data_IF_740575323387
#
_entry.id   IF_740575323387
#
_cell.length_a   1.000
_cell.length_b   1.000
_cell.length_c   1.000
_cell.angle_alpha   90.00
_cell.angle_beta   90.00
_cell.angle_gamma   90.00
#
_symmetry.space_group_name_H-M   'P 1'
#
loop_
_entity.id
_entity.type
_entity.pdbx_description
1 polymer ?
#
# COMPACT_ATOMS: atom_id res chain seq x y z
N UNK A 1 -36.10 -32.44 16.03
CA UNK A 1 -35.28 -31.99 15.67
C UNK A 1 -35.08 -30.41 15.01
N UNK A 2 -34.73 -29.75 16.01
CA UNK A 2 -34.71 -28.27 15.67
C UNK A 2 -33.53 -27.71 15.57
N UNK A 3 -33.11 -26.94 14.29
CA UNK A 3 -31.97 -26.26 13.52
C UNK A 3 -31.34 -25.65 14.41
N UNK A 4 -29.64 -26.04 14.89
CA UNK A 4 -28.50 -25.51 15.73
C UNK A 4 -27.63 -24.08 14.53
N UNK A 5 -28.56 -24.15 12.95
CA UNK A 5 -27.32 -23.46 12.33
C UNK A 5 -27.31 -21.72 12.24
N UNK A 6 -28.14 -21.15 13.34
CA UNK A 6 -28.67 -19.64 12.98
C UNK A 6 -27.57 -19.14 14.02
N UNK A 7 -27.12 -19.41 14.67
CA UNK A 7 -25.76 -18.74 16.31
C UNK A 7 -24.71 -18.11 15.46
N UNK A 8 -24.24 -17.84 14.34
CA UNK A 8 -22.73 -17.26 14.06
C UNK A 8 -22.65 -16.33 13.40
N UNK A 9 -23.86 -15.59 12.44
CA UNK A 9 -23.84 -15.03 12.06
C UNK A 9 -23.65 -13.07 12.57
N UNK A 10 -23.66 -13.10 13.29
CA UNK A 10 -23.72 -11.89 14.56
C UNK A 10 -21.80 -11.53 14.13
N UNK A 11 -21.86 -10.74 13.11
CA UNK A 11 -20.77 -10.24 12.46
C UNK A 11 -19.86 -8.94 13.29
N UNK A 12 -18.95 -8.95 13.05
CA UNK A 12 -18.01 -7.45 14.34
C UNK A 12 -18.52 -6.62 13.91
N UNK A 13 -18.77 -5.55 14.94
CA UNK A 13 -19.23 -4.52 14.24
C UNK A 13 -18.13 -3.20 14.87
N UNK A 14 -17.15 -2.06 14.16
CA UNK A 14 -16.53 -1.07 14.36
C UNK A 14 -16.73 0.08 13.88
N UNK A 15 -16.31 1.09 14.40
CA UNK A 15 -16.32 2.50 13.95
C UNK A 15 -15.10 2.46 12.64
N UNK A 16 -14.32 1.92 13.01
CA UNK A 16 -13.72 2.01 11.70
C UNK A 16 -13.01 0.78 11.53
N UNK A 17 -12.77 0.17 10.01
CA UNK A 17 -12.01 -0.78 10.09
C UNK A 17 -10.77 -0.78 9.08
N UNK A 18 -9.36 -1.11 9.51
CA UNK A 18 -7.71 -0.89 8.72
C UNK A 18 -7.83 -2.35 7.89
N UNK A 19 -7.47 -2.32 6.90
CA UNK A 19 -7.04 -3.29 6.26
C UNK A 19 -5.67 -3.06 5.81
N UNK A 20 -5.24 -4.33 6.56
CA UNK A 20 -3.75 -4.23 6.40
C UNK A 20 -2.91 -3.83 7.84
N UNK A 21 -2.21 -4.40 8.26
CA UNK A 21 -1.27 -4.49 9.66
C UNK A 21 0.33 -4.18 9.07
N UNK A 22 0.68 -3.60 7.92
CA UNK A 22 1.79 -3.44 7.57
C UNK A 22 2.48 -2.18 8.40
N UNK A 23 3.19 -1.03 7.86
CA UNK A 23 3.59 0.29 8.24
C UNK A 23 2.42 1.34 8.35
N UNK A 24 1.61 1.53 7.23
CA UNK A 24 0.75 2.14 7.61
C UNK A 24 -0.41 2.01 8.12
N UNK A 25 -1.37 0.34 8.18
CA UNK A 25 -2.13 0.29 9.31
C UNK A 25 -1.86 0.42 10.43
N UNK A 26 -0.29 -0.15 11.24
CA UNK A 26 -0.45 0.26 12.33
C UNK A 26 -0.04 1.86 12.58
N UNK A 27 0.80 2.53 11.83
CA UNK A 27 0.43 3.77 12.08
C UNK A 27 -1.13 4.61 12.23
N UNK A 28 -1.71 3.69 11.62
CA UNK A 28 -3.51 4.59 11.56
C UNK A 28 -3.84 4.01 12.68
N UNK A 29 -3.73 2.90 13.15
CA UNK A 29 -4.46 2.15 14.94
C UNK A 29 -3.53 3.71 15.59
N UNK A 30 -2.23 3.63 15.29
CA UNK A 30 -1.83 4.61 16.25
C UNK A 30 -2.55 6.25 16.67
N UNK A 31 -2.97 6.75 15.67
CA UNK A 31 -3.39 7.84 15.53
C UNK A 31 -5.16 7.50 15.83
N UNK A 32 -5.56 6.22 15.52
CA UNK A 32 -7.46 5.72 16.09
C UNK A 32 -6.91 6.00 17.41
N UNK A 33 -5.73 5.22 18.43
CA UNK A 33 -6.45 4.72 19.28
C UNK A 33 -6.18 6.24 20.49
N UNK A 34 -5.10 6.95 20.01
CA UNK A 34 -4.29 8.26 20.76
C UNK A 34 -5.43 9.75 20.60
N UNK A 35 -5.67 9.51 19.28
CA UNK A 35 -6.49 10.70 18.96
C UNK A 35 -8.53 10.70 19.07
N UNK A 36 -8.77 9.21 19.01
CA UNK A 36 -10.15 9.13 18.84
C UNK A 36 -10.71 8.39 20.41
N UNK A 37 -11.83 8.29 20.59
CA UNK A 37 -12.90 7.23 21.12
C UNK A 37 -13.36 6.34 20.00
N UNK A 38 -13.10 6.12 18.74
CA UNK A 38 -13.70 5.01 18.47
C UNK A 38 -13.43 3.88 18.29
N UNK A 39 -14.31 2.79 18.02
CA UNK A 39 -13.81 1.63 18.31
C UNK A 39 -13.15 1.38 16.52
N UNK A 40 -12.08 0.29 16.50
CA UNK A 40 -11.83 0.12 15.18
C UNK A 40 -10.86 -1.53 15.39
N UNK A 41 -10.73 -2.01 14.51
CA UNK A 41 -10.26 -3.31 14.11
C UNK A 41 -9.07 -3.19 13.02
N UNK A 42 -7.83 -3.86 13.44
CA UNK A 42 -7.10 -3.93 12.27
C UNK A 42 -6.86 -5.19 11.68
N UNK A 43 -7.25 -5.59 10.37
CA UNK A 43 -6.89 -7.40 9.88
C UNK A 43 -6.15 -7.34 9.02
N UNK A 44 -5.37 -8.40 8.98
CA UNK A 44 -3.83 -8.53 7.80
C UNK A 44 -4.69 -10.49 7.57
N UNK A 45 -4.55 -10.78 6.63
CA UNK A 45 -4.27 -12.20 6.16
C UNK A 45 -3.13 -12.87 6.58
N UNK A 46 -1.67 -12.25 6.96
CA UNK A 46 -0.35 -12.89 7.27
C UNK A 46 -0.75 -13.65 8.25
N UNK A 47 0.30 -14.70 8.89
CA UNK A 47 0.06 -15.40 10.63
C UNK A 47 0.56 -14.68 11.19
N UNK A 48 1.63 -13.15 10.91
CA UNK A 48 2.27 -12.81 12.16
C UNK A 48 2.12 -11.39 11.15
N UNK A 49 2.79 -10.89 12.24
CA UNK A 49 3.00 -8.99 11.77
C UNK A 49 4.65 -8.82 11.19
N UNK A 50 4.70 -7.61 10.25
CA UNK A 50 5.66 -7.80 9.46
C UNK A 50 6.32 -8.59 8.68
N UNK A 51 5.34 -9.73 8.29
CA UNK A 51 5.58 -10.69 7.29
C UNK A 51 5.71 -10.06 5.72
N UNK A 52 4.99 -8.82 5.11
CA UNK A 52 6.04 -8.33 4.21
C UNK A 52 7.44 -7.94 4.00
N UNK A 53 7.59 -7.93 5.39
CA UNK A 53 9.31 -7.46 5.66
C UNK A 53 9.88 -8.76 5.37
N UNK A 54 9.52 -9.92 6.14
CA UNK A 54 10.36 -11.25 6.83
C UNK A 54 10.08 -12.17 4.81
N UNK A 55 9.05 -12.02 4.06
CA UNK A 55 9.36 -12.53 2.96
C UNK A 55 10.13 -12.36 1.82
N UNK A 56 11.07 -10.69 2.14
CA UNK A 56 11.88 -10.37 1.10
C UNK A 56 13.66 -11.33 1.34
N UNK A 57 14.34 -10.77 0.50
CA UNK A 57 15.83 -11.89 0.11
C UNK A 57 16.38 -11.73 1.55
N UNK A 58 17.15 -12.55 1.40
CA UNK A 58 17.84 -12.81 3.14
C UNK A 58 18.89 -11.86 3.00
N UNK A 59 19.41 -11.37 2.16
CA UNK A 59 20.53 -10.17 2.59
C UNK A 59 19.83 -8.72 2.87
N UNK A 60 18.56 -8.24 2.74
CA UNK A 60 17.57 -7.15 2.82
C UNK A 60 18.29 -6.30 3.42
N UNK A 61 19.01 -5.34 3.66
CA UNK A 61 18.87 -4.02 3.88
C UNK A 61 18.34 -3.03 4.18
N UNK A 62 17.64 -2.06 4.73
CA UNK A 62 17.16 -0.89 4.68
C UNK A 62 18.03 -0.15 3.88
N UNK A 63 17.52 0.57 2.95
CA UNK A 63 18.23 1.81 2.57
C UNK A 63 17.70 3.22 3.29
N UNK A 64 17.12 3.16 4.29
CA UNK A 64 17.08 4.43 4.99
C UNK A 64 17.28 3.99 6.51
N UNK A 65 17.74 4.75 7.04
CA UNK A 65 18.66 4.85 8.46
C UNK A 65 17.62 4.42 9.40
N UNK A 66 18.09 3.52 10.45
CA UNK A 66 16.46 3.56 11.41
C UNK A 66 16.11 4.64 12.20
N UNK A 67 16.49 5.78 12.55
CA UNK A 67 16.21 7.13 12.31
C UNK A 67 14.75 7.17 11.63
N UNK A 68 15.28 7.54 10.18
CA UNK A 68 14.66 7.29 9.23
C UNK A 68 13.30 6.08 8.85
N UNK A 69 13.24 5.06 9.79
CA UNK A 69 12.53 4.21 9.78
C UNK A 69 11.30 4.02 10.48
N UNK A 70 11.39 4.97 11.49
CA UNK A 70 10.39 4.81 12.50
C UNK A 70 9.08 5.20 12.45
N UNK A 71 7.72 4.39 12.97
CA UNK A 71 6.33 5.11 13.40
C UNK A 71 6.43 6.03 14.33
N UNK A 72 5.56 6.50 14.47
CA UNK A 72 4.70 7.35 15.72
C UNK A 72 5.27 6.67 16.75
N UNK A 73 5.59 7.60 18.01
CA UNK A 73 4.86 7.26 19.25
C UNK A 73 6.68 6.08 19.51
N UNK A 74 6.81 5.50 19.01
CA UNK A 74 7.74 4.27 19.13
C UNK A 74 9.27 4.32 18.30
N UNK A 75 10.10 4.86 18.36
CA UNK A 75 11.46 4.95 17.61
C UNK A 75 11.95 3.20 17.28
N UNK A 76 12.15 2.90 16.24
CA UNK A 76 12.97 2.09 15.46
C UNK A 76 14.10 1.77 16.61
N UNK A 77 14.34 0.31 17.19
CA UNK A 77 15.54 -0.05 17.98
C UNK A 77 17.03 0.62 17.51
N UNK A 78 18.04 0.62 18.37
CA UNK A 78 19.03 0.36 17.97
C UNK A 78 19.29 -1.16 17.81
N UNK A 79 20.49 -0.76 16.84
CA UNK A 79 20.98 -2.63 16.32
C UNK A 79 22.44 -2.26 15.57
N UNK A 80 22.59 -3.04 14.79
CA UNK A 80 24.12 -3.54 14.46
C UNK A 80 24.37 -2.56 13.29
N UNK A 81 25.30 -1.36 13.44
CA UNK A 81 24.86 -0.52 12.57
C UNK A 81 24.23 0.45 11.97
N UNK A 82 23.60 1.52 11.14
CA UNK A 82 23.09 2.66 10.90
C UNK A 82 21.57 2.20 9.87
N UNK A 83 21.58 0.91 9.56
CA UNK A 83 20.17 0.36 8.88
C UNK A 83 19.74 -0.80 9.30
N UNK A 84 18.45 -1.09 8.72
CA UNK A 84 17.69 -2.32 9.72
C UNK A 84 18.16 -2.87 8.78
N UNK A 85 17.99 -4.56 9.34
CA UNK A 85 17.75 -5.77 8.33
C UNK A 85 16.75 -6.05 8.08
N UNK A 86 16.03 -6.46 7.79
CA UNK A 86 14.56 -6.86 7.29
C UNK A 86 13.78 -7.53 8.07
N UNK A 87 14.28 -8.44 9.03
CA UNK A 87 13.74 -9.17 10.21
C UNK A 87 13.43 -8.31 11.32
N UNK A 88 14.64 -7.43 11.55
CA UNK A 88 14.48 -6.37 12.63
C UNK A 88 13.59 -5.33 12.27
N UNK A 89 13.25 -4.81 11.22
CA UNK A 89 12.00 -4.15 10.56
C UNK A 89 10.57 -5.07 10.60
N UNK A 90 10.91 -6.34 10.27
CA UNK A 90 9.58 -6.92 10.86
C UNK A 90 9.28 -7.32 12.40
N UNK A 91 10.38 -7.26 13.00
CA UNK A 91 10.50 -7.37 14.90
C UNK A 91 9.76 -6.13 15.45
N UNK A 92 10.39 -5.32 14.76
CA UNK A 92 10.01 -4.03 15.29
C UNK A 92 8.79 -3.52 15.20
N UNK A 93 7.57 -3.85 13.64
CA UNK A 93 6.24 -3.44 13.54
C UNK A 93 5.57 -4.83 14.72
N UNK A 94 5.89 -6.08 14.83
CA UNK A 94 5.58 -6.87 15.72
C UNK A 94 5.40 -5.68 17.22
N UNK A 95 6.93 -5.38 17.63
CA UNK A 95 6.92 -4.99 19.35
C UNK A 95 5.87 -3.65 19.20
N UNK A 96 6.28 -2.63 17.56
CA UNK A 96 4.94 -1.73 18.08
C UNK A 96 3.48 -1.54 18.56
N UNK A 97 3.22 -2.77 17.18
CA UNK A 97 1.72 -2.91 17.80
C UNK A 97 1.37 -4.21 18.66
N UNK A 98 2.08 -4.57 19.52
CA UNK A 98 2.57 -5.26 21.15
C UNK A 98 2.22 -4.21 22.06
N UNK A 99 3.40 -2.74 21.73
CA UNK A 99 3.58 -1.91 22.77
C UNK A 99 2.33 -0.81 22.43
N UNK A 100 1.97 -0.87 21.64
CA UNK A 100 0.56 0.62 21.48
C UNK A 100 -0.49 -0.35 21.63
N UNK A 101 -1.05 -1.55 21.63
CA UNK A 101 -1.58 -1.97 21.76
C UNK A 101 -2.83 -2.16 20.95
N UNK A 102 -2.64 -2.26 19.85
CA UNK A 102 -3.17 -2.00 19.11
C UNK A 102 -4.65 -3.49 18.41
N UNK A 103 -5.85 -3.02 18.20
CA UNK A 103 -6.70 -4.91 17.92
C UNK A 103 -6.02 -4.78 16.71
N UNK A 104 -5.40 -5.77 16.42
CA UNK A 104 -4.79 -6.54 15.10
C UNK A 104 -5.64 -7.79 15.31
N UNK A 105 -6.11 -8.57 14.28
CA UNK A 105 -6.62 -10.20 13.86
C UNK A 105 -6.02 -10.41 12.52
N UNK A 106 -4.69 -11.26 12.54
CA UNK A 106 -4.08 -11.59 12.30
C UNK A 106 -4.64 -12.76 11.36
N UNK A 107 -4.62 -13.42 10.39
CA UNK A 107 -5.08 -14.70 9.38
C UNK A 107 -6.37 -14.14 9.27
N UNK A 108 -6.71 -13.01 8.94
CA UNK A 108 -7.62 -12.79 8.28
C UNK A 108 -7.89 -11.67 7.14
N UNK A 109 -7.94 -12.29 6.25
CA UNK A 109 -7.87 -11.92 4.41
C UNK A 109 -9.13 -11.45 4.40
N UNK A 110 -9.32 -10.37 3.72
CA UNK A 110 -10.39 -9.53 3.09
C UNK A 110 -11.09 -10.25 1.77
N UNK A 111 -11.71 -10.70 1.67
CA UNK A 111 -12.79 -11.72 0.18
C UNK A 111 -13.39 -10.39 -0.18
N UNK A 112 -13.96 -9.39 -0.24
CA UNK A 112 -14.99 -8.39 -0.31
C UNK A 112 -15.08 -7.91 0.33
N UNK A 113 -15.12 -6.15 -0.07
CA UNK A 113 -15.72 -5.26 0.92
C UNK A 113 -16.78 -4.05 -0.29
N UNK A 114 -17.73 -4.60 0.20
CA UNK A 114 -18.88 -3.59 -0.91
C UNK A 114 -19.54 -2.53 0.20
N UNK A 115 -20.16 -1.59 0.13
CA UNK A 115 -21.26 -0.43 0.44
C UNK A 115 -22.37 -1.31 1.15
N UNK A 116 -23.10 -0.58 2.23
CA UNK A 116 -24.50 -0.95 2.26
C UNK A 116 -24.65 -0.15 2.81
N UNK A 117 -25.82 0.63 2.84
CA UNK A 117 -26.25 1.93 2.86
C UNK A 117 -26.74 2.05 3.90
N UNK A 118 -27.14 1.13 4.70
CA UNK A 118 -27.51 1.28 6.51
C UNK A 118 -26.57 1.61 7.34
N UNK A 119 -25.13 0.89 7.30
CA UNK A 119 -24.10 0.26 7.92
C UNK A 119 -22.72 1.05 7.47
N UNK A 120 -22.47 1.97 6.13
CA UNK A 120 -21.33 2.05 5.23
C UNK A 120 -20.86 0.89 4.58
N UNK A 121 -19.99 0.38 5.29
CA UNK A 121 -19.24 -1.07 4.63
C UNK A 121 -19.58 -2.47 5.27
N UNK A 122 -19.46 -3.42 4.38
CA UNK A 122 -19.31 -4.89 5.11
C UNK A 122 -18.71 -5.34 4.10
N UNK A 123 -17.37 -5.70 5.07
CA UNK A 123 -16.00 -6.72 4.78
C UNK A 123 -16.67 -7.97 5.18
N UNK A 124 -16.66 -9.18 3.81
CA UNK A 124 -16.36 -10.45 4.25
C UNK A 124 -15.27 -10.87 4.83
N UNK A 125 -14.97 -11.62 4.80
CA UNK A 125 -13.40 -12.12 5.57
C UNK A 125 -13.19 -13.57 5.50
N UNK A 126 -12.02 -13.77 5.90
CA UNK A 126 -11.78 -15.42 6.05
C UNK A 126 -12.07 -16.10 7.30
N UNK A 127 -12.59 -14.90 8.18
CA UNK A 127 -12.73 -15.81 9.63
C UNK A 127 -14.23 -14.48 9.93
N UNK A 128 -15.34 -14.36 9.17
CA UNK A 128 -16.52 -14.25 9.18
C UNK A 128 -16.79 -12.35 8.73
N UNK A 129 -17.67 -11.98 9.10
CA UNK A 129 -18.58 -10.44 8.46
C UNK A 129 -17.73 -9.49 9.15
N UNK A 130 -17.38 -8.58 8.75
CA UNK A 130 -17.08 -7.09 9.76
C UNK A 130 -18.00 -6.15 9.05
N UNK A 131 -18.75 -5.45 9.91
CA UNK A 131 -19.27 -4.44 9.04
C UNK A 131 -18.59 -3.07 10.08
N UNK A 132 -18.86 -2.19 9.20
CA UNK A 132 -17.52 -0.63 9.66
C UNK A 132 -18.45 0.79 8.90
N UNK A 133 -18.63 1.78 9.56
CA UNK A 133 -19.11 2.74 9.42
C UNK A 133 -17.33 3.70 8.04
N UNK A 134 -16.36 4.06 8.75
CA UNK A 134 -15.33 4.12 7.97
C UNK A 134 -14.32 2.93 7.38
N UNK A 135 -13.82 2.81 6.89
CA UNK A 135 -12.91 1.47 6.00
C UNK A 135 -11.17 2.47 5.78
N UNK A 136 -10.43 1.88 5.75
CA UNK A 136 -8.72 2.61 5.86
C UNK A 136 -8.21 1.52 4.63
N UNK A 137 -8.07 1.28 3.51
CA UNK A 137 -7.66 0.25 2.84
C UNK A 137 -5.74 1.13 3.17
N UNK A 138 -4.77 0.29 3.44
CA UNK A 138 -3.66 0.01 4.05
C UNK A 138 -2.68 -0.99 3.81
N UNK A 139 -3.45 -1.97 2.89
CA UNK A 139 -2.62 -2.96 2.04
C UNK A 139 -1.46 -2.78 1.39
N UNK A 140 -1.09 -1.96 1.01
CA UNK A 140 0.37 -0.97 0.77
C UNK A 140 -0.05 -1.29 -0.52
N UNK A 141 1.30 -1.09 -1.63
CA UNK A 141 1.43 -1.17 -3.19
C UNK A 141 1.90 -2.55 -3.53
N UNK A 142 2.44 -3.20 -2.64
CA UNK A 142 3.39 -4.23 -3.24
C UNK A 142 2.59 -5.52 -3.07
N UNK A 143 1.38 -5.77 -3.70
CA UNK A 143 0.44 -6.97 -3.34
C UNK A 143 0.00 -8.04 -4.38
N UNK A 144 0.71 -7.78 -6.20
CA UNK A 144 0.82 -9.03 -6.93
C UNK A 144 2.06 -8.08 -7.71
N UNK A 145 2.75 -9.59 -7.43
CA UNK A 145 4.25 -9.68 -8.27
C UNK A 145 3.66 -9.51 -10.21
N UNK A 146 4.34 -8.67 -10.76
CA UNK A 146 4.20 -8.65 -12.05
C UNK A 146 5.23 -9.24 -12.98
N UNK A 147 4.94 -10.54 -13.85
CA UNK A 147 5.92 -10.95 -14.89
C UNK A 147 5.30 -10.39 -15.97
N UNK A 148 6.27 -9.76 -16.85
CA UNK A 148 5.82 -9.34 -18.33
C UNK A 148 5.32 -10.56 -19.21
N UNK A 149 4.59 -10.72 -19.92
CA UNK A 149 4.14 -11.50 -20.89
C UNK A 149 5.39 -12.06 -21.51
N UNK A 150 6.81 -11.44 -21.93
CA UNK A 150 7.75 -11.67 -22.51
C UNK A 150 8.78 -12.75 -21.97
N UNK A 151 7.76 -13.44 -20.92
CA UNK A 151 8.69 -14.16 -20.19
C UNK A 151 8.10 -15.49 -20.72
N UNK A 152 7.06 -15.86 -21.34
CA UNK A 152 6.12 -17.13 -21.70
C UNK A 152 6.99 -17.93 -22.90
N UNK A 153 7.91 -17.02 -23.70
CA UNK A 153 8.84 -17.49 -25.03
C UNK A 153 9.88 -18.20 -24.01
N UNK A 154 10.30 -17.62 -22.81
CA UNK A 154 11.56 -18.89 -22.88
C UNK A 154 11.48 -20.31 -22.14
N UNK A 155 12.24 -20.86 -22.81
CA UNK A 155 12.36 -22.96 -22.37
C UNK A 155 12.02 -22.92 -20.79
N UNK A 156 11.73 -23.82 -20.85
CA UNK A 156 11.31 -24.58 -19.44
C UNK A 156 12.82 -25.17 -18.77
N UNK A 157 14.11 -25.03 -19.15
CA UNK A 157 14.89 -25.23 -18.65
C UNK A 157 15.85 -24.06 -18.62
N UNK A 158 15.20 -22.84 -18.38
CA UNK A 158 15.35 -21.69 -17.71
C UNK A 158 14.99 -21.00 -17.05
N UNK A 159 15.25 -20.92 -15.58
CA UNK A 159 14.53 -20.75 -14.07
C UNK A 159 14.23 -19.59 -14.65
N UNK A 160 13.11 -19.27 -13.74
CA UNK A 160 12.16 -17.59 -13.95
C UNK A 160 11.89 -17.56 -12.61
N UNK A 161 12.15 -16.44 -11.65
CA UNK A 161 11.63 -16.12 -10.26
C UNK A 161 11.17 -14.93 -10.46
N UNK A 162 10.35 -14.07 -9.85
CA UNK A 162 10.23 -12.64 -9.51
C UNK A 162 11.00 -12.10 -7.89
N UNK A 163 11.13 -11.19 -7.76
CA UNK A 163 11.92 -10.54 -6.48
C UNK A 163 11.22 -10.73 -5.21
N UNK A 164 9.68 -11.24 -5.31
CA UNK A 164 8.80 -11.53 -4.33
C UNK A 164 9.21 -12.27 -3.47
N UNK A 165 9.75 -13.49 -4.85
CA UNK A 165 10.39 -15.24 -4.30
C UNK A 165 11.41 -15.61 -4.03
N UNK A 166 12.57 -14.82 -4.77
CA UNK A 166 13.58 -14.87 -4.38
C UNK A 166 13.98 -14.09 -3.03
N UNK A 167 14.95 -15.38 -2.28
CA UNK A 167 15.45 -15.36 -1.03
C UNK A 167 17.03 -15.62 -1.00
N UNK A 168 17.89 -16.00 -1.87
CA UNK A 168 19.48 -16.45 -1.86
C UNK A 168 19.58 -16.57 -3.17
N UNK A 169 20.52 -16.25 -3.34
CA UNK A 169 21.51 -16.53 -5.48
C UNK A 169 21.26 -18.15 -4.99
N UNK A 170 20.78 -19.22 -4.10
CA UNK A 170 20.79 -20.48 -4.36
C UNK A 170 19.48 -20.60 -4.90
N UNK A 171 18.79 -19.87 -5.17
CA UNK A 171 17.60 -19.64 -5.70
C UNK A 171 17.43 -20.31 -7.40
N UNK A 172 18.27 -19.44 -7.76
CA UNK A 172 18.47 -19.16 -9.38
C UNK A 172 20.06 -20.25 -9.52
N UNK A 173 19.14 -21.20 -10.52
CA UNK A 173 20.37 -22.38 -11.14
C UNK A 173 20.94 -21.60 -12.16
N UNK A 174 22.65 -22.10 -12.62
CA UNK A 174 23.61 -21.79 -13.45
C UNK A 174 24.46 -20.77 -13.50
N UNK A 175 24.89 -20.30 -14.74
CA UNK A 175 26.02 -18.93 -13.94
C UNK A 175 25.54 -17.87 -14.76
N UNK A 176 24.84 -18.05 -15.48
CA UNK A 176 24.01 -16.78 -16.62
C UNK A 176 22.65 -16.08 -15.85
N UNK A 177 22.73 -14.71 -14.98
CA UNK A 177 21.58 -14.62 -14.66
C UNK A 177 21.18 -13.15 -15.24
N UNK A 178 19.86 -12.78 -15.64
CA UNK A 178 19.63 -11.98 -16.46
C UNK A 178 18.87 -11.20 -15.09
N UNK A 179 18.99 -10.07 -14.81
CA UNK A 179 18.06 -9.24 -13.89
C UNK A 179 17.67 -8.11 -14.66
N UNK A 180 15.91 -8.13 -14.94
CA UNK A 180 15.11 -7.52 -15.20
C UNK A 180 14.17 -6.07 -14.64
N UNK A 181 14.72 -5.28 -14.76
CA UNK A 181 14.14 -3.95 -13.84
C UNK A 181 15.35 -2.58 -13.44
N UNK A 182 14.56 -1.85 -13.41
CA UNK A 182 15.12 -0.10 -13.00
C UNK A 182 15.11 0.16 -11.40
N UNK A 183 14.95 -0.88 -10.99
CA UNK A 183 14.66 -0.51 -9.09
C UNK A 183 15.80 -0.52 -8.43
N UNK A 184 15.53 -0.08 -7.14
CA UNK A 184 16.02 -0.15 -6.14
C UNK A 184 16.49 -1.99 -5.99
N UNK A 185 15.22 -2.79 -5.98
CA UNK A 185 15.53 -4.39 -6.05
C UNK A 185 16.48 -4.60 -7.09
N UNK A 186 16.08 -4.32 -8.27
CA UNK A 186 16.86 -5.15 -9.39
C UNK A 186 18.65 -4.16 -8.99
N UNK A 187 19.02 -3.30 -8.57
CA UNK A 187 19.84 -2.73 -7.95
C UNK A 187 20.80 -3.66 -7.05
N UNK A 188 20.25 -3.94 -5.89
CA UNK A 188 20.50 -5.09 -4.37
C UNK A 188 20.82 -5.99 -4.90
N UNK A 189 19.82 -6.90 -5.76
CA UNK A 189 19.97 -8.32 -6.29
C UNK A 189 20.68 -8.46 -7.25
N UNK A 190 21.21 -7.50 -8.40
CA UNK A 190 22.31 -7.54 -9.45
C UNK A 190 23.42 -7.91 -8.59
N UNK A 191 23.67 -6.95 -7.60
CA UNK A 191 25.16 -7.22 -6.50
C UNK A 191 25.35 -7.82 -6.08
N UNK A 192 24.65 -8.74 -5.48
CA UNK A 192 24.54 -10.00 -4.64
C UNK A 192 25.02 -11.27 -5.44
N UNK A 193 23.88 -11.16 -6.53
CA UNK A 193 24.15 -12.29 -7.57
C UNK A 193 26.05 -12.32 -8.27
N UNK A 194 26.09 -10.87 -8.38
CA UNK A 194 27.10 -10.89 -9.07
C UNK A 194 28.82 -11.37 -8.29
N UNK A 195 28.15 -11.98 -6.80
CA UNK A 195 29.11 -12.19 -6.09
C UNK A 195 29.79 -13.60 -6.79
N UNK A 196 28.73 -14.69 -7.62
CA UNK A 196 29.16 -15.66 -7.43
C UNK A 196 28.59 -16.01 -8.83
N UNK A 197 27.98 -14.94 -9.60
CA UNK A 197 27.22 -15.31 -11.24
C UNK A 197 27.69 -14.33 -11.86
N UNK A 198 27.63 -14.44 -13.38
CA UNK A 198 27.44 -13.85 -14.35
C UNK A 198 25.98 -12.70 -14.42
N UNK A 199 26.27 -11.50 -14.12
CA UNK A 199 25.27 -10.77 -14.02
C UNK A 199 24.97 -10.01 -15.47
N UNK A 200 23.75 -10.14 -16.14
CA UNK A 200 23.32 -9.09 -16.95
C UNK A 200 22.02 -8.33 -16.58
N UNK A 201 21.72 -6.60 -16.56
CA UNK A 201 20.50 -6.03 -15.55
C UNK A 201 20.29 -5.45 -17.08
N UNK A 202 19.10 -5.63 -17.24
CA UNK A 202 17.97 -4.91 -18.70
C UNK A 202 16.88 -4.08 -17.80
N UNK A 203 17.82 -2.75 -18.01
CA UNK A 203 17.13 -1.79 -17.07
C UNK A 203 16.50 -0.71 -17.99
N UNK A 204 15.55 -0.76 -18.70
CA UNK A 204 14.68 0.22 -19.83
C UNK A 204 15.00 1.60 -19.36
N UNK A 205 15.77 2.62 -20.32
CA UNK A 205 16.03 4.22 -19.92
C UNK A 205 16.83 4.29 -18.80
N UNK A 206 17.82 3.03 -18.41
CA UNK A 206 19.19 3.27 -17.29
C UNK A 206 18.33 3.31 -15.96
N UNK A 207 19.37 3.43 -15.47
CA UNK A 207 19.22 3.63 -13.61
C UNK A 207 19.83 4.68 -13.25
N UNK A 208 19.16 5.81 -12.23
CA UNK A 208 20.05 7.00 -12.01
C UNK A 208 20.42 6.64 -10.55
N UNK A 209 21.65 6.99 -10.23
CA UNK A 209 22.27 6.60 -8.67
C UNK A 209 22.58 7.79 -8.18
N UNK A 210 21.81 7.52 -6.62
CA UNK A 210 22.20 8.10 -5.45
C UNK A 210 23.65 8.09 -4.51
N UNK A 211 24.22 8.93 -4.13
CA UNK A 211 25.58 8.19 -3.05
C UNK A 211 24.79 7.85 -1.64
N UNK A 212 24.89 6.96 -0.95
CA UNK A 212 24.57 6.48 -0.06
C UNK A 212 24.93 7.64 1.72
N UNK A 213 26.13 7.81 1.23
CA UNK A 213 26.34 8.70 1.98
C UNK A 213 27.29 10.08 1.41
N UNK A 214 27.12 11.29 2.11
CA UNK A 214 27.88 12.52 1.49
C UNK A 214 28.26 13.27 2.74
N UNK A 215 29.78 13.76 2.57
CA UNK A 215 30.24 13.99 3.23
C UNK A 215 30.55 12.83 4.58
N UNK A 216 30.57 12.00 4.28
CA UNK A 216 30.77 10.83 5.40
C UNK A 216 29.42 10.85 6.22
N UNK A 217 28.33 11.57 5.90
CA UNK A 217 26.83 11.16 6.44
C UNK A 217 25.95 10.72 5.54
N UNK A 218 25.51 10.28 5.88
CA UNK A 218 24.19 9.46 5.70
C UNK A 218 22.94 10.22 4.46
N UNK A 219 22.91 10.42 2.89
CA UNK A 219 22.38 11.09 1.88
C UNK A 219 20.93 11.73 3.26
N UNK A 220 20.16 11.02 3.53
CA UNK A 220 19.17 10.76 4.13
C UNK A 220 19.10 12.09 5.30
N UNK A 221 20.12 11.97 6.02
CA UNK A 221 20.14 13.76 6.98
C UNK A 221 20.14 14.64 6.02
N UNK A 222 20.68 14.54 4.48
CA UNK A 222 20.83 16.12 3.36
C UNK A 222 19.20 16.17 3.87
N UNK A 223 18.49 14.91 3.02
CA UNK A 223 17.03 15.16 2.67
C UNK A 223 16.13 16.15 3.85
N UNK A 224 16.84 15.28 5.24
CA UNK A 224 15.93 16.22 6.35
C UNK A 224 15.89 17.30 6.79
N UNK A 225 17.30 17.60 6.25
CA UNK A 225 18.00 18.89 6.69
C UNK A 225 17.52 20.28 5.58
N UNK A 226 17.53 19.74 4.12
CA UNK A 226 16.91 20.57 3.38
C UNK A 226 15.42 20.51 2.75
N UNK A 227 14.90 19.57 3.46
CA UNK A 227 12.95 19.47 4.06
C UNK A 227 12.54 18.51 2.43
N UNK A 228 13.66 18.04 1.55
CA UNK A 228 13.32 16.92 0.66
C UNK A 228 12.55 16.17 0.99
N UNK A 229 12.67 15.29 1.94
CA UNK A 229 12.33 14.15 1.98
C UNK A 229 10.68 14.64 2.31
N UNK A 230 10.36 15.34 2.85
CA UNK A 230 9.10 15.94 2.96
C UNK A 230 8.10 16.75 2.22
N UNK A 231 9.11 17.03 1.06
CA UNK A 231 8.41 17.69 -0.14
C UNK A 231 7.19 17.15 -0.55
N UNK A 232 5.88 18.10 -0.70
CA UNK A 232 4.41 17.81 -1.11
C UNK A 232 5.02 17.15 -2.44
N UNK A 233 3.78 16.49 -3.03
CA UNK A 233 4.13 15.11 -3.97
C UNK A 233 3.94 15.87 -5.24
N UNK A 234 2.77 17.13 -4.99
CA UNK A 234 3.02 18.48 -6.20
C UNK A 234 4.14 19.15 -6.49
N UNK A 235 4.55 19.47 -5.53
CA UNK A 235 6.29 20.12 -5.82
C UNK A 235 6.83 20.05 -7.01
N UNK A 236 7.55 21.18 -7.47
CA UNK A 236 8.60 20.74 -8.76
C UNK A 236 9.72 19.54 -8.12
N UNK A 237 10.06 19.77 -6.91
CA UNK A 237 11.14 18.34 -6.64
C UNK A 237 10.77 17.55 -6.57
N UNK A 238 9.52 17.09 -6.31
CA UNK A 238 8.76 15.64 -6.56
C UNK A 238 8.10 15.23 -7.62
N UNK A 239 8.38 16.63 -8.58
CA UNK A 239 7.76 16.09 -9.97
C UNK A 239 8.91 15.67 -10.55
N UNK A 240 10.22 16.07 -10.56
CA UNK A 240 11.05 15.81 -11.01
C UNK A 240 11.88 14.63 -10.75
N UNK A 241 12.06 14.19 -9.56
CA UNK A 241 11.95 12.75 -9.00
C UNK A 241 11.09 11.62 -9.28
N UNK A 242 10.07 12.13 -9.32
CA UNK A 242 9.34 11.22 -9.78
C UNK A 242 9.25 11.15 -11.46
N UNK A 243 9.57 12.21 -12.37
CA UNK A 243 9.61 11.82 -13.66
C UNK A 243 11.18 11.08 -14.23
N UNK A 244 12.30 11.07 -13.09
CA UNK A 244 13.30 10.24 -13.58
C UNK A 244 13.53 8.84 -13.12
N UNK A 245 12.19 8.63 -11.93
CA UNK A 245 12.09 6.94 -11.53
C UNK A 245 12.15 7.05 -10.36
N UNK A 246 12.50 6.04 -9.00
CA UNK A 246 12.68 5.96 -7.54
C UNK A 246 14.64 5.81 -8.03
N UNK A 247 14.94 6.53 -7.30
CA UNK A 247 16.57 7.33 -7.58
C UNK A 247 17.22 5.74 -6.58
N UNK A 248 18.01 4.64 -7.13
CA UNK A 248 18.95 3.93 -6.57
C UNK A 248 19.65 4.72 -5.44
N UNK A 249 19.55 4.31 -4.42
CA UNK A 249 20.37 4.47 -2.95
C UNK A 249 21.66 3.61 -2.88
N UNK A 250 23.35 4.03 -3.27
CA UNK A 250 24.10 3.30 -3.14
C UNK A 250 24.80 3.03 -4.50
N UNK A 251 25.75 3.13 -4.63
CA UNK A 251 26.60 2.77 -5.90
C UNK A 251 27.41 2.08 -6.24
N UNK A 252 27.00 0.54 -5.08
CA UNK A 252 27.67 -0.78 -5.80
C UNK A 252 27.35 -1.57 -7.09
N UNK A 253 26.51 -1.02 -7.72
CA UNK A 253 26.00 -1.53 -8.86
C UNK A 253 26.72 -1.07 -10.05
N UNK A 254 26.63 0.64 -9.76
CA UNK A 254 27.39 1.59 -10.66
C UNK A 254 28.80 0.83 -10.32
N UNK A 255 29.59 0.65 -9.82
CA UNK A 255 31.30 0.19 -8.94
C UNK A 255 30.93 -0.86 -10.54
N UNK A 256 30.61 -2.06 -9.96
CA UNK A 256 30.51 -3.57 -10.67
C UNK A 256 30.46 -3.15 -12.36
N UNK A 257 29.33 -2.32 -12.77
CA UNK A 257 29.48 -2.28 -14.11
C UNK A 257 30.56 -1.11 -14.73
N UNK A 258 30.91 -0.33 -13.70
CA UNK A 258 32.32 0.56 -14.37
C UNK A 258 33.86 -0.48 -14.02
N UNK A 259 33.33 -1.86 -13.33
CA UNK A 259 35.09 -2.52 -13.23
C UNK A 259 34.24 -3.86 -14.10
N UNK A 260 33.13 -3.52 -15.21
CA UNK A 260 32.70 -5.11 -16.18
C UNK A 260 33.01 -6.07 -15.55
N UNK A 261 32.16 -6.01 -14.05
CA UNK A 261 31.73 -7.54 -13.10
C UNK A 261 30.60 -7.79 -14.23
N UNK A 262 29.61 -6.37 -13.68
CA UNK A 262 28.33 -6.69 -14.61
C UNK A 262 28.15 -6.03 -15.53
N UNK A 263 26.91 -6.57 -16.70
CA UNK A 263 26.43 -5.78 -17.95
C UNK A 263 25.66 -5.14 -17.79
N UNK A 264 25.14 -3.92 -18.27
CA UNK A 264 24.11 -3.38 -18.00
C UNK A 264 23.80 -3.19 -19.72
N UNK A 265 22.24 -2.93 -20.07
CA UNK A 265 21.76 -3.06 -20.93
C UNK A 265 20.84 -1.68 -20.64
N UNK A 266 20.42 -1.07 -21.51
CA UNK A 266 19.58 0.02 -21.37
C UNK A 266 18.07 -0.26 -22.14
N UNK A 267 18.07 -1.00 -22.41
CA UNK A 267 16.69 -1.71 -23.64
C UNK A 267 15.73 -2.82 -22.22
N UNK A 268 14.41 -2.70 -23.52
CA UNK A 268 13.30 -3.60 -23.23
C UNK A 268 13.70 -4.43 -23.16
N UNK A 269 13.08 -5.43 -22.46
CA UNK A 269 12.76 -6.96 -22.38
C UNK A 269 11.04 -6.85 -23.59
N UNK A 270 11.42 -7.76 -24.54
CA UNK A 270 10.31 -7.69 -25.87
C UNK A 270 9.77 -8.73 -26.36
N UNK A 271 10.48 -9.84 -25.87
CA UNK A 271 10.28 -11.21 -26.10
C UNK A 271 11.19 -12.21 -25.40
N UNK A 272 10.57 -13.35 -25.43
CA UNK A 272 11.82 -14.47 -25.50
C UNK A 272 11.83 -15.45 -26.40
N UNK A 273 13.10 -16.22 -26.60
CA UNK A 273 12.57 -17.77 -27.65
C UNK A 273 13.52 -18.11 -26.86
N UNK A 274 13.07 -19.61 -26.79
CA UNK A 274 14.04 -20.84 -26.02
C UNK A 274 15.38 -20.35 -24.88
N UNK A 275 16.44 -20.10 -24.88
CA UNK A 275 17.14 -19.31 -24.15
C UNK A 275 17.66 -18.24 -24.01
N UNK A 276 17.19 -17.32 -24.88
CA UNK A 276 17.49 -16.29 -25.59
C UNK A 276 16.40 -14.96 -24.94
N UNK A 277 16.13 -14.20 -24.45
CA UNK A 277 15.66 -13.11 -23.69
C UNK A 277 15.85 -11.57 -25.03
N UNK A 278 14.98 -11.22 -25.79
CA UNK A 278 14.49 -10.83 -26.75
C UNK A 278 14.91 -9.33 -26.15
N UNK A 279 15.57 -8.37 -26.92
CA UNK A 279 15.68 -7.06 -26.23
C UNK A 279 15.15 -5.98 -27.32
N UNK A 280 15.01 -4.35 -27.32
CA UNK A 280 13.99 -3.56 -28.25
C UNK A 280 14.64 -3.07 -29.26
N UNK A 281 15.89 -3.12 -28.90
CA UNK A 281 17.26 -3.23 -29.89
C UNK A 281 17.52 -4.01 -31.05
N UNK A 282 16.40 -5.26 -30.91
CA UNK A 282 17.04 -6.75 -31.94
C UNK A 282 18.12 -7.40 -31.57
N UNK A 283 18.94 -7.05 -30.23
CA UNK A 283 19.63 -8.08 -29.70
C UNK A 283 19.02 -9.08 -29.10
N UNK A 284 19.43 -10.18 -28.67
CA UNK A 284 19.40 -11.17 -27.48
C UNK A 284 20.23 -11.26 -26.38
N UNK A 285 19.86 -11.42 -24.99
CA UNK A 285 20.96 -12.03 -23.69
C UNK A 285 20.25 -13.61 -23.74
N UNK A 286 21.47 -14.62 -23.96
CA UNK A 286 21.47 -15.99 -23.64
C UNK A 286 21.42 -15.69 -22.00
N UNK A 287 20.49 -16.65 -20.90
CA UNK A 287 20.54 -17.07 -19.80
C UNK A 287 20.02 -18.29 -19.30
N UNK A 288 20.90 -18.22 -18.06
CA UNK A 288 20.53 -19.75 -17.48
C UNK A 288 19.25 -19.49 -16.95
N UNK A 289 18.99 -18.39 -16.48
CA UNK A 289 17.63 -18.13 -15.22
C UNK A 289 17.27 -15.82 -15.39
N UNK A 290 16.08 -16.17 -15.13
CA UNK A 290 15.83 -14.69 -14.80
C UNK A 290 14.95 -13.85 -13.94
N UNK A 291 15.76 -13.22 -12.79
CA UNK A 291 14.85 -12.36 -12.49
C UNK A 291 14.32 -11.11 -12.63
N UNK A 292 13.31 -11.17 -12.04
CA UNK A 292 12.07 -10.27 -12.45
C UNK A 292 11.98 -9.46 -11.42
N UNK A 293 12.82 -8.30 -11.56
CA UNK A 293 12.58 -6.95 -10.61
C UNK A 293 11.54 -5.81 -10.69
N UNK A 294 10.44 -6.51 -11.94
CA UNK A 294 9.64 -5.65 -12.62
C UNK A 294 8.65 -5.33 -12.30
N UNK A 295 8.65 -4.87 -10.55
CA UNK A 295 7.70 -4.44 -9.74
C UNK A 295 6.36 -4.98 -9.44
N UNK A 296 4.99 -4.51 -9.10
CA UNK A 296 3.84 -4.67 -8.80
C UNK A 296 2.62 -4.06 -9.45
N UNK A 297 1.49 -5.03 -9.47
CA UNK A 297 0.41 -4.13 -10.07
C UNK A 297 0.08 -4.17 -8.69
N UNK A 298 -1.41 -3.43 -8.63
CA UNK A 298 -2.51 -2.79 -7.44
C UNK A 298 -3.48 -4.01 -7.86
N UNK A 299 -3.64 -4.93 -6.76
CA UNK A 299 -4.42 -5.94 -6.42
C UNK A 299 -5.27 -5.57 -5.69
N UNK A 300 -6.72 -4.82 -6.44
CA UNK A 300 -7.81 -4.24 -5.62
C UNK A 300 -9.20 -5.24 -5.89
N UNK A 301 -9.35 -6.51 -6.51
CA UNK A 301 -10.81 -7.00 -6.97
C UNK A 301 -11.45 -7.54 -6.06
N UNK A 302 -11.02 -7.19 -4.78
CA UNK A 302 -11.83 -7.43 -3.17
C UNK A 302 -12.60 -6.02 -3.41
N UNK A 303 -12.40 -4.92 -3.65
CA UNK A 303 -12.86 -3.87 -3.54
C UNK A 303 -14.32 -3.35 -4.31
N UNK A 304 -15.55 -3.91 -3.86
CA UNK A 304 -16.33 -3.34 -4.60
C UNK A 304 -17.26 -2.00 -4.08
N UNK A 305 -16.29 -0.88 -3.99
CA UNK A 305 -16.72 -0.17 -3.52
C UNK A 305 -17.15 1.08 -4.96
N UNK A 306 -18.25 1.93 -5.43
CA UNK A 306 -18.33 2.12 -6.17
C UNK A 306 -17.46 3.61 -6.54
N UNK A 307 -16.78 3.68 -7.77
CA UNK A 307 -15.82 5.01 -7.55
C UNK A 307 -14.29 4.87 -6.76
N UNK A 308 -14.20 4.08 -6.07
CA UNK A 308 -13.04 3.87 -5.43
C UNK A 308 -11.81 3.36 -6.10
N UNK A 309 -11.89 2.58 -7.49
CA UNK A 309 -10.86 2.57 -8.67
C UNK A 309 -10.93 3.19 -9.38
N UNK A 310 -10.18 3.04 -10.70
CA UNK A 310 -10.33 3.80 -11.87
C UNK A 310 -10.44 2.36 -13.17
N UNK A 311 -10.79 2.90 -14.18
CA UNK A 311 -10.91 1.67 -15.27
C UNK A 311 -10.00 0.56 -15.49
N UNK A 312 -8.39 0.87 -14.59
CA UNK A 312 -7.46 -0.29 -14.44
C UNK A 312 -6.99 -0.25 -12.88
N UNK A 313 -7.86 -0.41 -12.37
CA UNK A 313 -7.93 -0.99 -10.85
C UNK A 313 -7.26 -0.22 -9.90
N UNK A 314 -6.82 0.93 -10.05
CA UNK A 314 -5.86 1.72 -9.44
C UNK A 314 -6.71 2.84 -8.35
N UNK A 315 -6.37 3.14 -7.25
CA UNK A 315 -7.44 3.76 -6.16
C UNK A 315 -7.43 5.02 -6.71
N UNK A 316 -8.53 5.51 -6.68
CA UNK A 316 -9.06 6.99 -7.40
C UNK A 316 -8.72 7.76 -5.74
N UNK A 317 -8.26 8.73 -5.56
CA UNK A 317 -8.13 8.92 -4.62
C UNK A 317 -7.75 10.95 -4.20
N UNK A 318 -8.03 11.87 -3.49
CA UNK A 318 -6.94 12.80 -3.14
C UNK A 318 -6.54 12.82 -1.61
N UNK A 319 -5.14 12.93 -1.75
CA UNK A 319 -4.40 13.29 -0.03
C UNK A 319 -5.35 12.02 0.53
N UNK A 320 -5.34 10.53 0.04
CA UNK A 320 -5.79 9.62 0.27
C UNK A 320 -7.36 9.49 0.77
N UNK A 321 -7.95 10.35 0.56
CA UNK A 321 -9.71 10.36 0.55
C UNK A 321 -10.03 9.97 -0.83
N UNK A 322 -10.76 8.81 -0.63
CA UNK A 322 -11.59 8.28 -1.49
C UNK A 322 -12.92 9.16 -2.06
N UNK A 323 -12.92 9.58 -3.25
CA UNK A 323 -14.50 9.99 -3.90
C UNK A 323 -15.55 9.36 -2.87
N UNK A 324 -15.78 8.13 -2.85
CA UNK A 324 -16.95 6.98 -1.72
C UNK A 324 -16.67 7.61 -0.55
N UNK A 325 -17.49 8.15 0.15
CA UNK A 325 -17.31 8.74 1.64
C UNK A 325 -17.07 7.59 2.42
N UNK A 326 -16.33 7.79 3.45
CA UNK A 326 -15.85 7.01 4.50
C UNK A 326 -14.70 5.74 4.17
N UNK A 327 -14.35 6.10 3.07
CA UNK A 327 -13.27 5.21 2.49
C UNK A 327 -11.82 5.96 1.95
N UNK A 328 -10.81 5.49 3.11
CA UNK A 328 -9.72 6.48 2.85
C UNK A 328 -8.58 5.19 2.32
N UNK A 329 -7.54 5.88 2.08
CA UNK A 329 -6.54 5.03 1.66
C UNK A 329 -4.81 5.50 2.79
N UNK A 330 -3.97 4.78 2.81
CA UNK A 330 -3.01 5.02 3.68
C UNK A 330 -1.80 3.77 3.21
N UNK A 331 -0.57 4.76 2.95
CA UNK A 331 0.71 3.86 2.64
C UNK A 331 0.75 4.18 1.25
N UNK A 332 0.00 4.64 0.16
CA UNK A 332 0.51 4.43 -1.02
C UNK A 332 1.61 5.58 -1.48
N UNK A 333 2.51 5.30 -2.27
CA UNK A 333 3.71 5.82 -2.65
C UNK A 333 2.93 7.34 -3.20
N UNK A 334 3.53 8.30 -2.86
CA UNK A 334 3.94 9.98 -3.43
C UNK A 334 2.11 10.25 -2.98
N UNK A 335 1.82 9.78 -1.94
CA UNK A 335 0.31 9.90 -1.61
C UNK A 335 0.05 11.67 -1.39
N UNK A 336 0.76 11.86 -0.46
CA UNK A 336 1.01 13.71 -0.07
C UNK A 336 2.02 14.27 0.03
N UNK A 337 3.43 13.56 0.10
CA UNK A 337 4.67 13.63 0.03
C UNK A 337 5.85 12.46 -0.74
N UNK A 338 6.62 13.04 -0.97
CA UNK A 338 7.79 12.03 -1.60
C UNK A 338 8.19 10.87 -0.98
N UNK A 339 7.87 11.00 0.51
CA UNK A 339 8.44 9.64 1.61
C UNK A 339 7.20 8.90 2.41
N UNK A 340 5.69 9.61 1.01
CA UNK A 340 4.48 8.66 1.90
C UNK A 340 4.56 7.14 1.66
N UNK A 341 4.95 6.41 0.92
CA UNK A 341 5.15 5.09 0.91
C UNK A 341 6.46 4.21 1.49
N UNK A 342 7.40 5.19 2.18
CA UNK A 342 8.30 4.58 3.64
C UNK A 342 7.71 4.78 4.91
N UNK A 343 8.45 4.06 5.92
CA UNK A 343 7.98 3.74 7.12
C UNK A 343 7.87 4.70 7.70
N UNK A 344 8.65 6.11 7.72
CA UNK A 344 8.58 7.09 8.79
C UNK A 344 7.53 7.88 7.61
N UNK A 345 7.07 8.17 6.69
CA UNK A 345 6.91 8.81 5.77
C UNK A 345 4.75 8.65 6.17
N UNK A 346 4.60 7.32 6.45
CA UNK A 346 2.49 6.58 6.32
C UNK A 346 2.48 7.79 7.83
N UNK A 347 3.11 8.65 8.69
CA UNK A 347 2.52 8.76 10.00
C UNK A 347 2.02 10.05 9.84
N UNK A 348 2.07 11.10 8.70
CA UNK A 348 1.57 12.22 8.52
C UNK A 348 0.21 12.08 7.69
N UNK A 349 0.19 10.53 6.74
CA UNK A 349 -1.22 10.40 6.28
C UNK A 349 -1.87 9.90 7.09
N UNK A 350 -1.58 8.78 7.75
CA UNK A 350 -2.68 8.18 8.48
C UNK A 350 -3.17 9.38 9.31
N UNK A 351 -2.39 9.91 10.22
CA UNK A 351 -2.75 10.81 10.88
C UNK A 351 -4.39 11.90 9.80
N UNK A 352 -3.68 12.59 9.04
CA UNK A 352 -4.88 13.22 8.17
C UNK A 352 -6.04 12.15 8.11
N UNK A 353 -6.23 11.44 7.69
CA UNK A 353 -7.12 9.85 7.29
C UNK A 353 -7.80 10.00 8.86
N UNK A 354 -6.93 9.65 9.59
CA UNK A 354 -7.84 9.85 11.13
C UNK A 354 -8.55 11.42 11.84
N UNK A 355 -7.57 12.49 11.31
CA UNK A 355 -8.65 13.45 11.34
C UNK A 355 -9.72 13.69 10.89
N UNK A 356 -9.81 13.36 9.68
CA UNK A 356 -10.87 13.17 8.29
C UNK A 356 -12.35 12.44 8.98
N UNK A 357 -11.89 10.92 9.27
CA UNK A 357 -12.98 9.81 9.83
C UNK A 357 -13.05 10.48 11.24
N UNK A 358 -12.94 11.44 12.09
CA UNK A 358 -12.85 11.94 13.29
C UNK A 358 -13.86 13.15 12.86
N UNK A 359 -13.71 14.08 11.65
CA UNK A 359 -14.60 14.45 11.65
C UNK A 359 -16.14 14.57 10.94
N UNK A 360 -15.94 13.52 10.18
CA UNK A 360 -16.98 12.98 9.65
C UNK A 360 -17.93 12.05 10.26
N UNK A 361 -17.72 11.34 11.46
CA UNK A 361 -18.04 10.58 12.04
C UNK A 361 -18.62 11.75 13.02
N UNK A 362 -18.62 12.38 13.56
CA UNK A 362 -18.79 13.65 14.68
C UNK A 362 -20.05 14.61 13.76
N UNK A 363 -20.20 14.66 12.62
CA UNK A 363 -20.81 15.69 11.61
C UNK A 363 -22.20 14.36 11.33
N UNK A 364 -21.99 13.36 11.58
CA UNK A 364 -23.12 11.76 11.12
C UNK A 364 -23.85 12.12 12.19
N UNK A 365 -22.85 11.62 13.45
CA UNK A 365 -23.50 12.06 15.09
C UNK A 365 -24.51 12.84 15.39
N UNK A 366 -23.90 14.41 14.79
CA UNK A 366 -24.70 15.65 14.87
C UNK A 366 -26.14 15.74 14.00
N UNK A 367 -26.04 14.90 12.96
CA UNK A 367 -27.29 14.97 11.96
C UNK A 367 -28.07 14.09 12.30
N UNK A 368 -27.56 13.04 13.46
CA UNK A 368 -28.75 11.78 13.42
C UNK A 368 -29.35 12.72 15.01
N UNK A 369 -28.57 13.56 15.63
CA UNK A 369 -29.27 13.87 16.94
C UNK A 369 -30.54 15.13 16.47
N UNK A 370 -30.22 15.96 15.76
CA UNK A 370 -30.63 16.62 15.08
C UNK A 370 -31.90 16.49 14.35
N UNK A 371 -32.48 15.33 13.40
CA UNK A 371 -33.38 14.31 12.95
C UNK A 371 -33.98 13.77 14.16
N UNK A 372 -33.56 13.52 15.62
CA UNK A 372 -34.41 13.23 16.51
C UNK A 372 -34.66 14.06 17.39
N UNK A 373 -34.47 14.81 17.07
CA UNK A 373 -34.66 15.98 17.85
C UNK A 373 -35.79 17.14 17.72
N UNK A 374 -35.98 16.99 16.40
CA UNK A 374 -36.60 17.88 15.53
C UNK A 374 -38.76 17.13 16.05
N UNK A 375 -39.20 18.43 16.76
CA UNK A 375 -40.22 18.26 16.86
C UNK A 375 -41.58 17.86 15.63
N UNK A 376 -42.28 16.57 15.64
CA UNK A 376 -43.42 16.13 14.35
C UNK A 376 -43.80 17.38 14.56
N UNK A 377 -43.92 17.94 13.54
CA UNK A 377 -44.71 18.70 12.53
C UNK A 377 -46.19 18.70 12.59
N UNK A 378 -46.60 19.68 13.39
CA UNK A 378 -48.56 19.76 14.05
C UNK A 378 -48.99 19.25 12.82
N UNK A 379 -50.22 17.92 13.02
CA UNK A 379 -51.07 17.93 12.12
C UNK A 379 -52.04 19.04 11.49
N UNK A 380 -52.42 18.76 9.91
CA UNK A 380 -53.37 19.85 9.33
C UNK A 380 -54.47 20.47 9.95
N UNK A 381 -55.05 21.14 10.37
CA UNK A 381 -55.50 21.81 10.94
C UNK A 381 -56.99 21.55 9.92
N UNK A 382 -58.03 20.73 10.66
CA UNK A 382 -59.14 20.55 9.76
C UNK A 382 -59.92 21.93 9.19
N UNK A 383 -59.64 21.79 8.18
CA UNK A 383 -60.80 23.05 7.77
C UNK A 383 -62.34 22.33 7.92
N UNK A 384 -63.18 23.32 8.71
CA UNK A 384 -64.56 22.79 8.88
C UNK A 384 -65.68 23.18 7.29
N UNK A 385 -65.85 22.51 6.54
CA UNK A 385 -66.61 22.39 5.90
C UNK A 385 -67.82 23.55 5.75
N UNK A 386 -68.21 24.83 5.35
CA UNK A 386 -69.35 25.76 5.54
C UNK A 386 -70.39 25.22 4.37
N UNK A 387 -71.48 25.27 5.28
CA UNK A 387 -73.09 24.82 5.24
C UNK A 387 -73.30 25.56 3.59
N UNK A 388 -73.66 24.96 2.77
CA UNK A 388 -74.48 25.59 1.39
C UNK A 388 -75.58 26.65 1.41
N UNK A 389 -75.35 27.99 1.12
CA UNK A 389 -76.67 28.72 0.99
C UNK A 389 -77.54 28.95 -0.14
N UNK A 390 -78.41 28.48 0.31
CA UNK A 390 -80.13 28.81 -0.90
C UNK A 390 -79.81 29.53 -1.72
N UNK A 391 -80.09 29.32 -2.96
CA UNK A 391 -80.47 30.44 -3.66
C UNK A 391 -82.21 30.66 -3.79
N UNK A 392 -82.29 31.94 -4.09
CA UNK A 392 -83.78 32.69 -4.65
C UNK A 392 -83.87 32.53 -6.27
N UNK A 393 -85.01 32.04 -6.55
CA UNK A 393 -85.74 31.78 -7.91
C UNK A 393 -85.94 33.33 -8.29
N UNK A 394 -86.55 33.29 -9.24
CA UNK A 394 -87.17 34.56 -10.57
C UNK A 394 -86.93 35.77 -10.55
N UNK A 395 -86.60 36.23 -11.38
CA UNK A 395 -87.67 36.48 -12.88
C UNK A 395 -87.25 37.94 -13.65
N UNK A 396 -88.02 37.38 -14.80
CA UNK A 396 -87.74 38.12 -15.66
C UNK A 396 -86.69 38.14 -17.37
#
# INVERSE_FOLDING_TARGET
MTDRSDRNDEGVTVDVLVVGAGQAGLGTGHHLARRTSLSFLIVDGAERLGESWRRRWDSLVLFTPRRFSSLPGTAMPRGVGEYARKDEAADYLAHYAARERLPVRLRTRLLTLTRDDDAGFVAETTTGRIRARHVVVATGPYTAPYVPDAASGLDPSVAQLHSADYRSPDDLPGQDVLVVGAGNSAAQLAVELAATRRVTVAAPGGMWFLPSRVLGVSVYWWFWLTGTLNSPSASRVSRLVRARGDGIIGRDLQALVAAGKVRMVEERVTGAHGRSVALADGTGVTTDAVLWCTGYRPDHAWLGVPGALDGQGRPVQDAGRSPSPGLHWVGLPWQTRLNSGIINGVDRDARKAVQRIAADHSRDRQATEDATSSPASTRPETVRAGRPASTPEEAA
#
